data_IF_944520287074
#
_entry.id   IF_944520287074
#
_cell.length_a   1.000
_cell.length_b   1.000
_cell.length_c   1.000
_cell.angle_alpha   90.00
_cell.angle_beta   90.00
_cell.angle_gamma   90.00
#
_symmetry.space_group_name_H-M   'P 1'
#
loop_
_entity.id
_entity.type
_entity.pdbx_description
1 polymer ?
#
# COMPACT_ATOMS: atom_id res chain seq x y z
N UNK A 1 13.58 -23.71 23.18
CA UNK A 1 14.67 -22.54 22.83
C UNK A 1 13.82 -21.54 23.39
N UNK A 2 12.99 -20.68 23.33
CA UNK A 2 12.17 -20.06 23.85
C UNK A 2 11.80 -20.02 25.54
N UNK A 3 11.68 -20.60 25.97
CA UNK A 3 11.13 -20.71 27.17
C UNK A 3 12.72 -20.51 28.44
N UNK A 4 13.64 -21.55 27.58
CA UNK A 4 14.72 -21.38 28.60
C UNK A 4 16.24 -20.60 28.19
N UNK A 5 15.77 -20.14 27.10
CA UNK A 5 16.93 -19.39 26.34
C UNK A 5 16.91 -18.16 26.01
N UNK A 6 16.18 -17.23 26.54
CA UNK A 6 15.72 -15.86 25.57
C UNK A 6 16.57 -15.52 25.36
N UNK A 7 17.23 -15.44 26.45
CA UNK A 7 18.69 -14.28 26.53
C UNK A 7 19.67 -15.05 25.23
N UNK A 8 20.11 -16.01 25.48
CA UNK A 8 20.95 -17.05 24.48
C UNK A 8 20.35 -16.19 22.89
N UNK A 9 19.24 -16.89 23.05
CA UNK A 9 18.40 -16.56 21.31
C UNK A 9 18.44 -14.72 20.85
N UNK A 10 17.94 -14.10 21.63
CA UNK A 10 18.05 -12.65 21.06
C UNK A 10 20.01 -12.20 21.08
N UNK A 11 20.75 -12.61 21.76
CA UNK A 11 21.93 -12.81 21.73
C UNK A 11 22.75 -13.46 19.87
N UNK A 12 21.96 -14.41 19.45
CA UNK A 12 22.39 -14.85 18.55
C UNK A 12 21.41 -13.83 17.01
N UNK A 13 20.16 -13.69 17.60
CA UNK A 13 19.39 -12.44 16.37
C UNK A 13 20.54 -11.65 16.31
N UNK A 14 20.96 -11.10 17.35
CA UNK A 14 21.69 -9.53 17.68
C UNK A 14 22.95 -9.50 16.72
N UNK A 15 23.59 -10.93 17.14
CA UNK A 15 25.20 -11.39 16.13
C UNK A 15 24.87 -11.49 14.86
N UNK A 16 23.16 -12.04 14.23
CA UNK A 16 22.84 -11.93 12.77
C UNK A 16 22.84 -10.85 12.09
N UNK A 17 22.10 -10.14 12.72
CA UNK A 17 21.60 -8.41 12.05
C UNK A 17 22.98 -7.85 11.88
N UNK A 18 24.08 -7.98 13.03
CA UNK A 18 25.48 -7.27 12.73
C UNK A 18 25.80 -7.90 11.59
N UNK A 19 26.16 -9.51 11.28
CA UNK A 19 26.43 -10.12 10.04
C UNK A 19 26.24 -9.45 8.86
N UNK A 20 24.67 -8.83 9.01
CA UNK A 20 23.96 -8.96 7.88
C UNK A 20 24.09 -7.36 7.89
N UNK A 21 24.25 -6.40 8.32
CA UNK A 21 24.77 -5.23 7.87
C UNK A 21 26.58 -4.98 7.77
N UNK A 22 26.89 -5.79 8.13
CA UNK A 22 28.61 -5.46 7.49
C UNK A 22 28.59 -6.14 5.92
N UNK A 23 27.62 -7.06 5.75
CA UNK A 23 27.46 -7.69 4.48
C UNK A 23 26.94 -6.38 3.77
N UNK A 24 25.96 -5.94 3.91
CA UNK A 24 25.62 -5.03 3.09
C UNK A 24 26.26 -4.11 2.90
N UNK A 25 26.67 -3.49 4.10
CA UNK A 25 27.88 -2.65 3.76
C UNK A 25 29.09 -2.64 2.97
N UNK A 26 29.68 -3.47 2.79
CA UNK A 26 30.51 -4.41 1.98
C UNK A 26 30.19 -4.23 0.35
N UNK A 27 28.96 -4.93 -0.07
CA UNK A 27 28.01 -4.70 -0.87
C UNK A 27 27.44 -3.33 -1.67
N UNK A 28 27.19 -2.10 -0.46
CA UNK A 28 27.03 -0.66 -1.24
C UNK A 28 28.57 -0.43 -1.14
N UNK A 29 29.56 -0.80 -0.66
CA UNK A 29 30.74 -0.26 -1.05
C UNK A 29 31.25 -0.57 -2.21
N UNK A 30 31.22 -1.66 -2.90
CA UNK A 30 31.20 -2.23 -4.43
C UNK A 30 30.14 -1.54 -5.28
N UNK A 31 29.31 -0.53 -5.01
CA UNK A 31 28.46 0.01 -6.15
C UNK A 31 26.90 -0.70 -5.78
N UNK A 32 27.05 -1.84 -5.06
CA UNK A 32 25.47 -2.40 -4.59
C UNK A 32 24.39 -1.10 -4.44
N UNK A 33 23.59 -0.71 -5.14
CA UNK A 33 22.20 0.02 -4.43
C UNK A 33 21.62 -1.17 -3.12
N UNK A 34 21.60 -0.11 -1.94
CA UNK A 34 20.66 -0.89 -1.21
C UNK A 34 19.27 -0.37 -0.50
N UNK A 35 18.03 -0.70 -0.09
CA UNK A 35 17.15 -0.13 0.07
C UNK A 35 16.56 -1.52 1.58
N UNK A 36 15.84 -0.66 2.53
CA UNK A 36 14.95 -1.57 3.36
C UNK A 36 13.32 -1.56 2.82
N UNK A 37 12.94 -2.77 2.94
CA UNK A 37 11.68 -2.48 2.39
C UNK A 37 10.78 -1.75 3.40
N UNK A 38 10.68 -1.69 4.39
CA UNK A 38 9.83 -0.58 5.71
C UNK A 38 10.49 -0.66 6.81
N UNK A 39 12.22 -0.04 6.85
CA UNK A 39 12.88 0.43 8.69
C UNK A 39 12.65 -1.07 9.20
N UNK A 40 12.09 -1.68 9.28
CA UNK A 40 12.06 -2.91 10.33
C UNK A 40 13.54 -3.43 10.24
N UNK A 41 13.91 -3.96 9.26
CA UNK A 41 15.05 -4.93 9.40
C UNK A 41 16.55 -3.15 10.06
N UNK A 42 16.35 -2.62 9.55
CA UNK A 42 17.52 -1.00 10.16
C UNK A 42 16.96 -1.13 11.82
N UNK A 43 15.98 -0.79 11.66
CA UNK A 43 15.49 -0.75 13.20
C UNK A 43 16.12 -1.99 13.97
N UNK A 44 15.87 -3.06 13.65
CA UNK A 44 16.20 -3.81 14.38
C UNK A 44 17.77 -4.29 14.14
N UNK A 45 18.87 -3.68 13.32
CA UNK A 45 20.03 -3.42 13.63
C UNK A 45 20.15 -2.27 14.54
N UNK A 46 19.96 -1.25 13.98
CA UNK A 46 20.00 -0.08 14.95
C UNK A 46 19.83 -0.75 16.93
N UNK A 47 19.03 -1.46 17.39
CA UNK A 47 18.43 -1.91 18.35
C UNK A 47 19.63 -3.00 18.95
N UNK A 48 20.47 -3.71 17.49
CA UNK A 48 21.65 -4.84 18.20
C UNK A 48 22.19 -3.80 18.30
N UNK A 49 22.79 -2.29 18.83
CA UNK A 49 23.87 -2.01 18.82
C UNK A 49 24.74 -1.36 17.82
N UNK A 50 23.85 -1.05 16.57
CA UNK A 50 25.02 -0.69 15.66
C UNK A 50 24.32 0.56 15.61
N UNK A 51 24.24 1.28 16.05
CA UNK A 51 24.18 2.93 15.80
C UNK A 51 24.59 3.73 14.34
N UNK A 52 25.56 3.58 14.05
CA UNK A 52 25.54 4.19 12.73
C UNK A 52 24.65 4.10 11.46
N UNK A 53 24.10 2.74 11.42
CA UNK A 53 22.95 2.91 10.37
C UNK A 53 21.94 3.99 10.34
N UNK A 54 21.89 4.57 11.92
CA UNK A 54 20.89 6.01 11.83
C UNK A 54 21.84 6.89 11.59
N UNK A 55 21.01 7.86 10.92
CA UNK A 55 21.38 9.27 10.58
C UNK A 55 21.90 9.88 11.92
N UNK A 56 23.09 10.57 12.29
CA UNK A 56 23.47 10.90 13.35
C UNK A 56 23.44 9.96 14.52
N UNK A 57 23.24 8.67 14.54
CA UNK A 57 23.09 8.01 15.57
C UNK A 57 22.15 7.92 16.19
N UNK A 58 20.99 8.18 15.75
CA UNK A 58 19.56 8.11 16.20
C UNK A 58 18.42 8.02 15.51
N UNK A 59 18.09 6.42 15.81
CA UNK A 59 16.71 6.14 15.11
C UNK A 59 15.33 7.21 14.56
N UNK A 60 15.30 8.10 15.45
CA UNK A 60 14.40 9.28 15.25
C UNK A 60 14.71 10.03 14.54
N UNK A 61 16.01 10.25 13.80
CA UNK A 61 16.90 11.08 12.71
C UNK A 61 16.31 10.20 11.19
N UNK A 62 16.31 8.75 11.64
CA UNK A 62 15.62 8.04 10.20
C UNK A 62 17.15 7.14 9.78
N UNK A 63 17.01 6.48 8.90
CA UNK A 63 18.46 5.80 8.84
C UNK A 63 19.36 6.09 7.31
N UNK A 64 20.22 5.37 7.28
CA UNK A 64 21.37 5.81 6.57
C UNK A 64 20.96 5.71 4.69
N UNK A 65 20.02 4.29 5.10
CA UNK A 65 19.83 3.38 3.82
C UNK A 65 18.10 3.52 3.38
N UNK A 66 17.84 4.02 2.61
CA UNK A 66 16.52 4.07 2.47
C UNK A 66 15.20 3.20 2.46
N UNK A 67 14.33 3.78 2.96
CA UNK A 67 13.29 3.04 3.11
C UNK A 67 12.54 2.53 1.36
N UNK A 68 12.30 1.52 0.84
CA UNK A 68 11.28 1.15 -0.33
C UNK A 68 9.93 1.63 -0.03
N UNK A 69 9.11 1.82 0.96
CA UNK A 69 7.71 2.20 1.27
C UNK A 69 8.17 3.66 1.56
N UNK A 70 8.55 4.42 2.58
CA UNK A 70 8.87 4.95 3.07
C UNK A 70 9.57 6.51 2.07
N UNK A 71 10.71 6.37 1.36
CA UNK A 71 11.14 6.76 0.49
C UNK A 71 10.73 7.15 -0.71
N UNK A 72 10.37 5.97 -1.68
CA UNK A 72 9.92 5.33 -2.48
C UNK A 72 8.53 5.65 -2.95
N UNK A 73 7.98 4.29 -2.43
CA UNK A 73 6.32 4.31 -2.53
C UNK A 73 5.87 5.07 -1.92
N UNK A 74 6.26 5.66 -1.04
CA UNK A 74 5.46 6.75 -0.47
C UNK A 74 4.97 7.78 -1.11
N UNK A 75 6.23 8.44 -1.41
CA UNK A 75 5.86 9.67 -2.04
C UNK A 75 5.58 9.92 -3.77
N UNK A 76 6.10 8.19 -4.50
CA UNK A 76 5.93 8.37 -6.03
C UNK A 76 4.47 7.42 -6.43
N UNK A 77 3.84 6.74 -5.20
CA UNK A 77 2.91 5.70 -5.53
C UNK A 77 1.41 6.57 -4.70
N UNK A 78 1.88 6.21 -3.46
CA UNK A 78 1.05 5.75 -2.24
C UNK A 78 0.24 7.41 -1.46
N UNK A 79 1.35 8.55 -2.30
CA UNK A 79 0.60 9.76 -2.13
C UNK A 79 -0.29 10.33 -3.11
N UNK A 80 0.05 9.67 -4.68
CA UNK A 80 -1.04 9.78 -5.75
C UNK A 80 -2.24 8.88 -5.85
N UNK A 81 -2.43 7.60 -4.78
CA UNK A 81 -3.15 7.02 -4.45
C UNK A 81 -3.24 5.19 -5.06
N UNK A 82 -2.00 5.33 -5.64
CA UNK A 82 -1.56 4.25 -6.62
C UNK A 82 -1.25 3.21 -5.29
N UNK A 83 -1.56 1.62 -5.60
CA UNK A 83 -1.21 0.95 -4.19
C UNK A 83 -1.83 -0.34 -5.45
N UNK A 84 -1.17 -1.61 -4.69
CA UNK A 84 -1.69 -3.10 -5.12
C UNK A 84 -2.79 -3.06 -5.21
N UNK A 85 -3.73 -3.31 -6.44
CA UNK A 85 -4.91 -4.02 -6.58
C UNK A 85 -4.81 -5.25 -7.23
N UNK A 86 -5.42 -6.44 -6.62
CA UNK A 86 -5.43 -7.62 -7.25
C UNK A 86 -6.72 -7.88 -7.70
N UNK A 87 -6.72 -9.31 -8.34
CA UNK A 87 -7.92 -10.18 -8.74
C UNK A 87 -7.93 -11.45 -9.09
N UNK A 88 -8.35 -11.79 -9.59
CA UNK A 88 -8.45 -13.59 -9.11
C UNK A 88 -9.69 -14.10 -9.96
N UNK A 89 -9.62 -14.90 -11.03
CA UNK A 89 -10.87 -15.41 -12.16
C UNK A 89 -10.99 -16.42 -10.96
N UNK A 90 -12.15 -16.62 -10.53
CA UNK A 90 -12.69 -17.45 -9.38
C UNK A 90 -13.15 -19.05 -10.68
N UNK A 91 -13.51 -18.70 -11.73
CA UNK A 91 -13.38 -20.25 -12.79
C UNK A 91 -11.97 -20.69 -12.77
N UNK A 92 -11.27 -20.74 -12.51
CA UNK A 92 -9.85 -21.03 -12.38
C UNK A 92 -9.49 -21.34 -14.64
N UNK A 93 -10.00 -20.59 -14.98
CA UNK A 93 -9.96 -20.54 -16.65
C UNK A 93 -8.99 -19.71 -17.03
N UNK A 94 -8.11 -19.68 -17.95
CA UNK A 94 -7.49 -19.17 -18.41
C UNK A 94 -7.61 -18.32 -19.16
N UNK A 95 -8.71 -18.61 -20.12
CA UNK A 95 -9.19 -17.72 -21.08
C UNK A 95 -10.29 -16.67 -20.04
N UNK A 96 -10.49 -16.49 -18.92
CA UNK A 96 -11.09 -15.63 -17.89
C UNK A 96 -9.96 -14.73 -17.81
N UNK A 97 -9.13 -14.67 -17.40
CA UNK A 97 -8.12 -14.24 -16.87
C UNK A 97 -7.54 -13.46 -18.23
N UNK A 98 -7.56 -14.04 -19.16
CA UNK A 98 -6.92 -13.07 -21.00
C UNK A 98 -7.99 -12.47 -21.30
N UNK A 99 -9.41 -12.22 -20.58
CA UNK A 99 -10.66 -11.49 -20.83
C UNK A 99 -10.67 -10.16 -20.18
N UNK A 100 -10.12 -10.41 -18.38
CA UNK A 100 -9.88 -9.70 -17.63
C UNK A 100 -8.65 -8.48 -17.93
N UNK A 101 -8.10 -9.06 -18.65
CA UNK A 101 -6.74 -8.44 -18.90
C UNK A 101 -6.73 -7.82 -19.88
N UNK A 102 -7.85 -7.64 -21.04
CA UNK A 102 -7.68 -6.92 -22.12
C UNK A 102 -8.94 -5.65 -21.40
N UNK A 103 -9.95 -5.97 -19.90
CA UNK A 103 -11.11 -5.46 -20.23
C UNK A 103 -10.03 -3.91 -18.91
N UNK A 104 -9.06 -4.98 -18.54
CA UNK A 104 -8.14 -3.97 -17.52
C UNK A 104 -7.41 -2.80 -18.37
N UNK A 105 -7.10 -3.42 -19.28
CA UNK A 105 -6.22 -2.40 -20.14
C UNK A 105 -7.57 -0.84 -21.09
N UNK A 106 -8.75 -1.87 -21.26
CA UNK A 106 -9.38 -0.81 -21.95
C UNK A 106 -9.60 0.07 -20.70
N UNK A 107 -9.75 -0.18 -19.81
CA UNK A 107 -9.78 1.09 -18.29
C UNK A 107 -8.61 1.82 -17.95
N UNK A 108 -7.58 1.99 -18.58
CA UNK A 108 -6.26 1.95 -18.49
C UNK A 108 -6.14 3.39 -19.20
N UNK A 109 -5.58 4.44 -18.81
CA UNK A 109 -5.23 5.17 -20.00
C UNK A 109 -3.92 5.49 -19.98
N UNK A 110 -3.09 5.01 -20.64
CA UNK A 110 -1.75 4.61 -20.57
C UNK A 110 -0.59 6.33 -20.97
N UNK A 111 -1.20 7.24 -21.15
CA UNK A 111 -1.18 8.89 -21.69
C UNK A 111 -0.99 9.81 -20.24
N UNK A 112 -1.73 9.23 -19.17
CA UNK A 112 -2.31 10.16 -18.17
C UNK A 112 -1.34 10.11 -16.57
N UNK A 113 -0.33 8.92 -16.84
CA UNK A 113 0.83 8.68 -15.41
C UNK A 113 2.06 7.58 -15.80
N UNK A 114 3.00 8.13 -15.69
CA UNK A 114 3.80 6.80 -15.81
C UNK A 114 3.22 5.36 -15.49
N UNK A 115 2.56 5.42 -13.78
CA UNK A 115 2.49 4.39 -13.39
C UNK A 115 1.09 3.88 -14.10
N UNK A 116 0.24 4.69 -15.16
CA UNK A 116 -0.63 4.06 -15.82
C UNK A 116 0.69 3.53 -16.88
N UNK A 117 1.25 3.72 -17.83
CA UNK A 117 1.86 3.10 -18.93
C UNK A 117 1.88 1.70 -18.41
N UNK A 118 3.28 1.64 -17.44
CA UNK A 118 3.87 0.46 -16.60
C UNK A 118 2.56 -0.33 -16.33
N UNK A 119 1.55 0.14 -15.90
CA UNK A 119 0.59 -0.96 -15.85
C UNK A 119 -0.39 -1.51 -17.03
N UNK A 120 -0.12 -0.82 -17.75
CA UNK A 120 -0.65 -1.20 -19.64
C UNK A 120 0.44 -2.06 -19.78
N UNK A 121 1.79 -1.75 -19.98
CA UNK A 121 2.68 -2.63 -20.14
C UNK A 121 2.79 -4.21 -19.43
N UNK A 122 2.51 -4.14 -18.38
CA UNK A 122 2.99 -5.08 -17.43
C UNK A 122 1.58 -5.72 -17.88
N UNK A 123 -0.29 -5.75 -17.79
CA UNK A 123 -1.08 -6.54 -18.19
C UNK A 123 -0.75 -7.25 -19.48
N UNK A 124 -0.25 -6.05 -20.83
CA UNK A 124 0.07 -6.47 -22.13
C UNK A 124 1.05 -7.49 -22.43
N UNK A 125 2.24 -7.42 -21.72
CA UNK A 125 3.45 -8.10 -21.90
C UNK A 125 2.95 -9.42 -21.08
N UNK A 126 1.91 -9.68 -19.94
CA UNK A 126 1.91 -10.67 -18.95
C UNK A 126 1.65 -12.22 -19.28
N UNK A 127 1.71 -12.31 -20.83
CA UNK A 127 1.22 -13.47 -21.33
C UNK A 127 2.49 -13.83 -21.80
N UNK A 128 3.33 -13.26 -22.11
CA UNK A 128 4.58 -13.27 -23.14
C UNK A 128 5.60 -13.78 -21.86
N UNK A 129 5.25 -12.72 -20.84
CA UNK A 129 6.46 -13.27 -20.08
C UNK A 129 6.03 -14.50 -18.49
N UNK A 130 4.74 -15.24 -19.15
CA UNK A 130 4.59 -16.64 -18.26
C UNK A 130 3.90 -15.31 -16.80
N UNK A 131 3.16 -14.53 -16.61
CA UNK A 131 2.79 -14.15 -15.08
C UNK A 131 2.11 -14.96 -14.43
N UNK A 132 2.19 -15.64 -13.64
CA UNK A 132 1.93 -16.71 -13.28
C UNK A 132 1.93 -16.49 -11.50
N UNK A 133 0.78 -16.14 -10.99
CA UNK A 133 0.64 -15.89 -9.25
C UNK A 133 0.36 -17.34 -8.81
N UNK A 134 0.45 -18.21 -9.47
CA UNK A 134 0.13 -19.61 -8.25
C UNK A 134 -1.39 -20.01 -9.12
N UNK A 135 -1.90 -19.18 -9.60
CA UNK A 135 -3.22 -19.14 -9.40
C UNK A 135 -4.35 -18.06 -10.89
N UNK A 136 -4.90 -18.15 -11.82
CA UNK A 136 -5.50 -17.32 -12.81
C UNK A 136 -5.87 -15.94 -11.80
N UNK A 137 -5.08 -15.31 -11.56
CA UNK A 137 -4.53 -14.18 -11.35
C UNK A 137 -3.69 -12.69 -11.65
N UNK A 138 -4.32 -11.62 -11.07
CA UNK A 138 -3.17 -10.22 -11.38
C UNK A 138 -3.12 -9.58 -10.26
N UNK A 139 -1.95 -8.56 -10.44
CA UNK A 139 -1.67 -7.58 -9.58
C UNK A 139 -1.32 -6.28 -10.43
N UNK A 140 -2.06 -5.37 -9.87
CA UNK A 140 -1.37 -3.73 -11.03
C UNK A 140 -1.20 -2.77 -9.63
N UNK A 141 -0.76 -2.12 -9.76
CA UNK A 141 -0.32 -0.80 -9.09
C UNK A 141 -1.56 0.23 -9.34
N UNK A 142 -2.84 0.65 -9.18
CA UNK A 142 -3.42 1.20 -9.59
C UNK A 142 -4.57 2.14 -8.54
N UNK A 143 -4.32 3.25 -8.40
CA UNK A 143 -5.34 4.22 -7.50
C UNK A 143 -6.75 3.90 -7.66
N UNK A 144 -7.62 5.23 -7.01
CA UNK A 144 -8.81 5.22 -6.65
C UNK A 144 -10.18 4.63 -8.10
N UNK A 145 -9.85 5.94 -8.84
CA UNK A 145 -10.55 5.81 -9.55
C UNK A 145 -10.32 4.12 -10.94
N UNK A 146 -9.33 3.90 -11.09
CA UNK A 146 -8.44 2.95 -11.85
C UNK A 146 -9.27 1.38 -11.29
N UNK A 147 -9.07 1.30 -9.94
CA UNK A 147 -9.85 0.59 -9.38
C UNK A 147 -10.86 0.23 -9.37
N UNK A 148 -11.91 1.41 -9.35
CA UNK A 148 -13.08 1.53 -9.60
C UNK A 148 -13.71 1.12 -10.83
N UNK A 149 -12.97 1.81 -11.74
CA UNK A 149 -13.79 1.16 -13.12
C UNK A 149 -13.25 -0.20 -13.54
N UNK A 150 -12.47 -0.61 -13.51
CA UNK A 150 -12.01 -2.12 -13.07
C UNK A 150 -12.59 -2.74 -13.20
N UNK A 151 -12.71 -2.77 -11.60
CA UNK A 151 -13.72 -2.98 -10.55
C UNK A 151 -15.27 -3.53 -10.99
N UNK A 152 -16.12 -2.23 -11.68
CA UNK A 152 -17.41 -2.41 -12.30
C UNK A 152 -16.98 -3.03 -13.55
N UNK A 153 -15.90 -2.85 -14.55
CA UNK A 153 -16.08 -3.37 -15.60
C UNK A 153 -16.09 -4.83 -15.41
N UNK A 154 -15.12 -5.37 -14.63
CA UNK A 154 -14.98 -7.04 -14.26
C UNK A 154 -16.71 -7.16 -13.84
N UNK A 155 -17.23 -6.31 -12.58
CA UNK A 155 -18.92 -6.91 -12.13
C UNK A 155 -19.88 -7.01 -13.61
N UNK A 156 -19.71 -5.95 -14.35
CA UNK A 156 -20.30 -5.83 -15.41
C UNK A 156 -20.38 -7.50 -16.60
N UNK A 157 -19.20 -7.81 -16.58
CA UNK A 157 -18.50 -8.80 -17.35
C UNK A 157 -19.30 -10.22 -16.70
N UNK A 158 -18.95 -10.27 -15.46
CA UNK A 158 -19.48 -11.16 -14.75
C UNK A 158 -21.05 -11.72 -15.09
N UNK A 159 -21.89 -10.09 -14.86
CA UNK A 159 -23.28 -10.15 -15.09
C UNK A 159 -23.44 -10.64 -16.36
N UNK A 160 -23.18 -10.39 -17.24
CA UNK A 160 -23.51 -10.60 -19.17
C UNK A 160 -23.05 -11.78 -19.06
N UNK A 161 -22.45 -12.81 -18.66
CA UNK A 161 -21.56 -14.16 -18.71
C UNK A 161 -20.61 -14.02 -19.41
N UNK A 162 -20.08 -13.08 -19.56
CA UNK A 162 -18.24 -13.02 -20.49
C UNK A 162 -17.32 -13.98 -19.33
N UNK A 163 -17.65 -13.94 -18.11
CA UNK A 163 -16.41 -14.62 -17.36
C UNK A 163 -16.99 -15.05 -16.57
N UNK A 164 -16.47 -16.05 -15.19
CA UNK A 164 -16.88 -16.58 -14.01
C UNK A 164 -16.59 -15.25 -13.24
N UNK A 165 -17.51 -15.73 -11.65
CA UNK A 165 -17.00 -14.78 -10.65
C UNK A 165 -15.26 -14.54 -10.15
N UNK A 166 -15.59 -13.08 -10.10
CA UNK A 166 -14.04 -12.53 -10.10
C UNK A 166 -13.59 -11.77 -8.56
N UNK A 167 -12.67 -12.45 -7.50
CA UNK A 167 -12.14 -11.70 -6.53
C UNK A 167 -11.90 -10.52 -6.59
N UNK A 168 -11.38 -9.57 -6.26
CA UNK A 168 -10.60 -8.49 -5.97
C UNK A 168 -10.42 -8.61 -4.70
N UNK A 169 -9.08 -7.86 -4.11
CA UNK A 169 -8.32 -7.31 -2.99
C UNK A 169 -7.05 -6.63 -3.18
N UNK A 170 -6.42 -6.27 -2.23
CA UNK A 170 -5.23 -5.63 -2.13
C UNK A 170 -4.52 -6.15 -1.03
N UNK A 171 -3.40 -5.88 -1.20
CA UNK A 171 -2.00 -6.19 -0.38
C UNK A 171 -2.48 -5.24 0.90
N UNK A 172 -1.55 -5.58 2.26
CA UNK A 172 -2.29 -4.54 3.13
C UNK A 172 -0.61 -3.25 2.98
N UNK A 173 -0.11 -3.61 1.93
CA UNK A 173 0.93 -2.54 2.28
C UNK A 173 0.23 -1.64 1.04
N UNK A 174 -0.85 -0.86 1.31
CA UNK A 174 -1.26 -0.06 0.44
C UNK A 174 -1.32 0.93 0.95
N UNK A 175 -2.33 2.12 -0.31
CA UNK A 175 -2.17 3.67 0.34
C UNK A 175 -3.04 3.97 1.47
N UNK A 176 -4.12 3.27 1.94
CA UNK A 176 -4.18 3.06 3.22
C UNK A 176 -3.43 3.29 4.77
N UNK A 177 -2.34 2.55 4.38
CA UNK A 177 -1.12 2.53 5.16
C UNK A 177 -1.38 2.30 6.54
N UNK A 178 -1.41 1.08 6.41
CA UNK A 178 -2.78 0.20 7.78
C UNK A 178 -1.15 -0.74 8.54
N UNK A 179 -0.18 -0.83 7.74
CA UNK A 179 1.23 -1.75 7.77
C UNK A 179 2.12 -1.52 8.39
N UNK A 180 2.27 -1.11 10.10
CA UNK A 180 3.71 -1.30 10.76
C UNK A 180 4.03 0.43 11.30
N UNK A 181 4.05 1.03 12.57
CA UNK A 181 4.90 1.93 12.55
C UNK A 181 6.12 2.29 12.18
N UNK A 182 6.49 1.60 11.29
CA UNK A 182 8.27 1.76 10.43
C UNK A 182 8.08 1.76 9.31
N UNK A 183 6.82 1.16 8.27
CA UNK A 183 6.09 1.35 7.27
C UNK A 183 5.83 2.05 6.35
N UNK A 184 4.67 2.08 5.97
CA UNK A 184 3.57 2.61 5.25
C UNK A 184 3.47 3.76 6.10
N UNK A 185 3.09 3.90 7.36
CA UNK A 185 3.17 5.48 8.40
C UNK A 185 4.19 5.78 9.10
N UNK A 186 5.42 5.52 8.38
CA UNK A 186 6.39 5.78 9.06
C UNK A 186 6.85 8.09 8.84
N UNK A 187 6.15 8.05 7.57
CA UNK A 187 6.30 9.12 7.18
C UNK A 187 5.12 10.19 7.69
N UNK A 188 3.81 9.32 8.40
CA UNK A 188 3.22 10.47 9.14
C UNK A 188 4.01 11.02 10.45
N UNK A 189 4.13 12.50 10.64
CA UNK A 189 4.75 13.00 11.57
C UNK A 189 3.96 13.58 12.58
N UNK A 190 2.86 13.45 12.62
CA UNK A 190 1.82 14.22 13.36
C UNK A 190 1.41 13.36 14.57
N UNK A 191 1.96 12.06 14.55
CA UNK A 191 1.52 11.20 15.64
C UNK A 191 0.42 10.33 15.45
N UNK A 192 -0.19 10.06 14.47
CA UNK A 192 -1.06 9.47 14.00
C UNK A 192 -0.59 8.44 13.19
N UNK A 193 0.73 7.87 13.29
CA UNK A 193 1.21 6.68 12.37
C UNK A 193 1.09 5.23 13.58
N UNK A 194 0.43 6.01 14.61
CA UNK A 194 0.05 4.85 15.69
C UNK A 194 -1.14 3.58 14.90
N UNK A 195 -0.77 2.56 14.64
CA UNK A 195 -1.30 1.39 13.79
C UNK A 195 -2.64 1.05 14.36
N UNK A 196 -3.23 1.33 15.56
CA UNK A 196 -4.00 0.63 15.38
C UNK A 196 -5.82 1.34 15.16
N UNK A 197 -5.80 2.56 15.34
CA UNK A 197 -6.88 3.19 14.89
C UNK A 197 -7.64 3.51 13.19
N UNK A 198 -5.91 3.60 12.65
CA UNK A 198 -5.76 3.59 11.04
C UNK A 198 -6.39 2.21 10.79
N UNK A 199 -5.70 1.19 11.28
CA UNK A 199 -6.08 -0.37 11.02
C UNK A 199 -7.75 -0.72 11.25
N UNK A 200 -8.02 -0.06 12.32
CA UNK A 200 -9.63 -0.22 12.69
C UNK A 200 -10.51 0.56 12.41
N UNK A 201 -10.07 1.93 11.54
CA UNK A 201 -11.22 2.69 10.40
C UNK A 201 -10.85 2.25 9.40
N UNK A 202 -9.61 1.24 8.91
CA UNK A 202 -9.55 0.46 7.39
C UNK A 202 -11.05 -0.32 7.38
N UNK A 203 -10.92 -1.14 8.33
CA UNK A 203 -11.28 -2.27 8.87
C UNK A 203 -12.59 -2.28 8.54
N UNK A 204 -13.51 -1.15 9.86
CA UNK A 204 -14.95 -0.42 10.18
C UNK A 204 -15.06 0.23 9.09
N UNK A 205 -14.90 0.74 7.81
CA UNK A 205 -15.30 1.10 6.45
C UNK A 205 -15.58 0.40 5.42
N UNK A 206 -14.54 -0.74 5.68
CA UNK A 206 -14.86 -2.17 4.75
C UNK A 206 -15.89 -2.60 5.02
N UNK A 207 -15.72 -3.00 6.76
CA UNK A 207 -17.73 -3.81 6.85
C UNK A 207 -18.34 -2.61 6.52
N UNK A 208 -18.60 -1.87 7.08
CA UNK A 208 -19.96 -0.87 6.41
C UNK A 208 -19.97 -0.80 5.38
N UNK A 209 -19.53 -0.73 3.94
CA UNK A 209 -19.37 -0.80 2.89
C UNK A 209 -20.08 -1.96 2.39
N UNK A 210 -19.96 -3.16 3.25
CA UNK A 210 -20.30 -4.23 2.29
C UNK A 210 -19.51 -5.29 1.67
N UNK A 211 -17.84 -5.32 1.99
CA UNK A 211 -16.81 -6.16 1.41
C UNK A 211 -17.24 -7.45 1.60
N UNK A 212 -17.59 -8.51 0.65
CA UNK A 212 -17.31 -9.65 1.03
C UNK A 212 -16.59 -10.44 1.81
N UNK A 213 -15.26 -9.89 2.06
CA UNK A 213 -14.29 -10.22 2.84
C UNK A 213 -14.11 -9.30 3.48
N UNK A 214 -13.37 -9.07 4.65
CA UNK A 214 -12.81 -7.90 5.64
C UNK A 214 -11.80 -8.45 6.72
N UNK A 215 -10.36 -8.07 7.00
CA UNK A 215 -9.62 -8.26 7.84
C UNK A 215 -9.02 -7.60 8.68
N UNK A 216 -8.32 -7.93 9.73
CA UNK A 216 -7.98 -7.20 10.68
C UNK A 216 -6.91 -8.26 11.62
N UNK A 217 -5.63 -7.81 11.16
CA UNK A 217 -4.71 -8.94 12.32
C UNK A 217 -3.03 -8.38 12.12
N UNK A 218 -2.37 -9.16 12.62
CA UNK A 218 -1.15 -8.87 13.22
C UNK A 218 -0.28 -9.43 12.04
N UNK A 219 0.11 -8.48 10.91
CA UNK A 219 0.87 -8.38 9.62
C UNK A 219 1.16 -9.94 9.21
N UNK A 220 1.60 -9.97 7.67
CA UNK A 220 1.84 -11.32 7.43
C UNK A 220 3.88 -10.60 6.93
N UNK A 221 4.45 -11.51 7.32
CA UNK A 221 5.87 -10.89 7.18
C UNK A 221 6.72 -10.03 8.05
N UNK A 222 7.64 -9.05 8.01
CA UNK A 222 8.25 -8.36 8.47
C UNK A 222 7.76 -7.61 9.87
N UNK A 223 6.55 -7.26 9.72
CA UNK A 223 6.05 -6.54 10.76
C UNK A 223 4.82 -7.24 11.84
N UNK A 224 5.13 -8.86 11.64
CA UNK A 224 4.66 -10.21 12.26
C UNK A 224 4.44 -9.79 13.63
N UNK A 225 3.34 -9.62 14.60
CA UNK A 225 3.21 -9.77 15.60
C UNK A 225 3.46 -8.33 16.29
N UNK A 226 3.89 -7.17 15.45
CA UNK A 226 4.25 -5.77 16.14
C UNK A 226 3.44 -4.82 15.46
N UNK A 227 3.00 -5.05 13.79
CA UNK A 227 2.29 -3.94 13.03
C UNK A 227 0.15 -4.41 13.23
N UNK A 228 -0.60 -3.78 12.74
CA UNK A 228 -1.29 -4.20 12.85
C UNK A 228 -2.10 -3.69 11.43
N UNK A 229 -3.04 -4.98 10.68
CA UNK A 229 -2.85 -4.52 8.85
C UNK A 229 -4.77 -4.85 9.12
N UNK A 230 -5.16 -4.08 7.97
CA UNK A 230 -6.60 -3.95 7.69
C UNK A 230 -6.55 -4.38 6.16
N UNK A 231 -7.48 -5.22 5.64
CA UNK A 231 -7.42 -5.61 4.47
C UNK A 231 -9.04 -5.93 3.92
N UNK A 232 -9.03 -5.59 2.40
CA UNK A 232 -10.67 -6.63 1.71
C UNK A 232 -10.25 -7.22 0.99
N UNK A 233 -11.49 -8.18 0.59
CA UNK A 233 -12.31 -9.08 -0.79
C UNK A 233 -13.06 -8.69 -0.76
N UNK A 234 -13.58 -8.70 -2.24
CA UNK A 234 -14.73 -8.68 -2.51
C UNK A 234 -14.67 -8.94 -4.81
N UNK A 235 -16.33 -9.89 -3.54
CA UNK A 235 -16.79 -10.39 -4.93
C UNK A 235 -17.58 -10.24 -6.01
N UNK A 236 -16.96 -9.70 -7.27
CA UNK A 236 -17.86 -9.60 -8.01
C UNK A 236 -18.55 -10.71 -8.67
N UNK A 237 -19.92 -10.69 -8.29
CA UNK A 237 -21.08 -11.47 -8.69
C UNK A 237 -21.92 -11.01 -9.92
N UNK A 238 -21.45 -10.14 -10.30
CA UNK A 238 -22.73 -9.94 -11.58
C UNK A 238 -23.71 -8.72 -11.07
N UNK A 239 -23.79 -9.04 -9.83
CA UNK A 239 -25.26 -7.96 -9.14
C UNK A 239 -25.06 -6.70 -9.17
N UNK A 240 -26.10 -5.89 -8.92
CA UNK A 240 -26.25 -4.57 -8.87
C UNK A 240 -25.58 -3.91 -7.59
N UNK A 241 -26.29 -4.40 -6.77
CA UNK A 241 -25.81 -4.77 -5.42
C UNK A 241 -24.20 -4.20 -5.05
N UNK A 242 -23.25 -5.18 -5.96
CA UNK A 242 -22.10 -4.89 -5.80
C UNK A 242 -20.99 -3.48 -6.63
N UNK A 243 -22.46 -3.42 -7.46
CA UNK A 243 -21.74 -1.85 -8.57
C UNK A 243 -21.72 -0.98 -7.58
N UNK A 244 -22.93 -0.78 -6.68
CA UNK A 244 -23.33 -0.09 -5.67
C UNK A 244 -21.92 0.24 -4.41
N UNK A 245 -21.68 -1.15 -4.23
CA UNK A 245 -20.66 -1.29 -3.08
C UNK A 245 -19.10 -0.96 -3.95
N UNK A 246 -18.76 -1.31 -4.76
CA UNK A 246 -17.40 -0.75 -6.06
C UNK A 246 -17.31 0.46 -5.67
N UNK A 247 -18.54 1.16 -6.39
CA UNK A 247 -18.56 2.98 -6.67
C UNK A 247 -17.84 3.62 -5.20
N UNK A 248 -18.65 3.02 -3.87
CA UNK A 248 -18.20 3.62 -2.91
C UNK A 248 -16.82 3.12 -2.15
N UNK A 249 -16.77 2.01 -2.36
CA UNK A 249 -15.51 0.85 -1.81
C UNK A 249 -14.40 1.60 -2.10
N UNK A 250 -14.14 1.09 -3.07
CA UNK A 250 -12.87 1.76 -4.08
C UNK A 250 -12.70 2.88 -3.57
N UNK A 251 -13.59 3.53 -3.57
CA UNK A 251 -12.95 5.09 -3.63
C UNK A 251 -12.44 5.54 -1.86
N UNK A 252 -13.33 4.75 -1.06
CA UNK A 252 -13.50 4.91 0.24
C UNK A 252 -11.94 4.40 0.54
N UNK A 253 -11.50 3.25 0.28
CA UNK A 253 -10.56 2.64 0.37
C UNK A 253 -9.16 3.39 0.56
N UNK A 254 -9.35 3.71 -0.79
CA UNK A 254 -7.80 4.20 -1.50
C UNK A 254 -7.28 5.98 -0.86
N UNK A 255 -8.67 6.59 -1.20
CA UNK A 255 -9.14 8.12 -0.78
C UNK A 255 -8.76 8.38 0.51
N UNK A 256 -9.46 7.36 1.75
CA UNK A 256 -8.92 7.50 3.27
C UNK A 256 -7.35 7.08 3.23
N UNK A 257 -6.53 6.71 3.16
CA UNK A 257 -5.58 6.83 3.08
C UNK A 257 -4.51 8.11 2.25
N UNK A 258 -5.20 8.13 1.02
CA UNK A 258 -4.36 10.00 0.67
C UNK A 258 -4.68 10.76 1.48
N UNK A 259 -6.28 10.78 1.95
CA UNK A 259 -6.07 11.73 3.13
C UNK A 259 -5.69 12.04 4.62
N UNK A 260 -5.19 10.80 4.83
CA UNK A 260 -4.28 11.08 6.14
C UNK A 260 -2.75 11.73 5.51
N UNK A 261 -2.47 10.78 4.23
CA UNK A 261 -1.22 10.98 3.94
C UNK A 261 -1.11 12.65 4.12
N UNK A 262 -2.34 13.27 3.20
CA UNK A 262 -2.52 14.99 2.78
C UNK A 262 -2.77 15.44 4.77
N UNK A 263 -3.16 14.77 5.48
CA UNK A 263 -3.14 15.20 7.17
C UNK A 263 -1.60 15.36 7.64
N UNK A 264 -0.72 14.42 7.17
CA UNK A 264 0.55 14.54 7.55
C UNK A 264 1.53 15.36 6.75
N UNK A 265 0.91 16.04 6.04
CA UNK A 265 1.49 17.42 5.26
C UNK A 265 2.29 16.62 4.01
N UNK A 266 2.19 15.52 3.56
CA UNK A 266 2.76 15.25 2.43
C UNK A 266 2.74 15.83 1.27
N UNK A 267 3.24 16.91 0.08
CA UNK A 267 2.71 17.52 -0.53
C UNK A 267 2.08 16.59 -1.66
N UNK A 268 3.04 15.48 -2.25
CA UNK A 268 1.98 14.80 -3.49
C UNK A 268 0.06 14.64 -2.91
N UNK A 269 0.45 13.91 -1.61
CA UNK A 269 -1.11 13.63 -1.37
C UNK A 269 -2.04 14.99 -0.55
N UNK A 270 -1.22 15.78 -0.71
CA UNK A 270 -2.09 17.23 -0.74
C UNK A 270 -2.54 17.40 -1.87
N UNK A 271 -1.62 17.53 -2.58
CA UNK A 271 -1.91 17.49 -4.14
C UNK A 271 -2.61 16.83 -5.25
N UNK A 272 -3.00 15.89 -4.56
CA UNK A 272 -3.70 14.93 -4.90
C UNK A 272 -5.81 14.91 -4.48
N UNK A 273 -4.94 15.04 -2.79
CA UNK A 273 -6.69 15.75 -2.57
C UNK A 273 -7.19 16.76 -2.77
N UNK A 274 -6.76 17.86 -3.30
CA UNK A 274 -6.86 19.20 -4.23
C UNK A 274 -7.85 18.49 -5.41
N UNK A 275 -6.94 17.72 -6.22
CA UNK A 275 -7.73 17.35 -7.68
C UNK A 275 -8.49 17.04 -7.80
N UNK A 276 -8.69 15.59 -6.80
CA UNK A 276 -9.93 15.20 -6.08
C UNK A 276 -11.20 16.18 -5.77
N UNK A 277 -10.57 16.78 -4.89
CA UNK A 277 -12.15 17.76 -4.53
C UNK A 277 -12.27 18.66 -5.55
N UNK A 278 -11.43 18.76 -6.66
CA UNK A 278 -12.13 19.94 -7.89
C UNK A 278 -12.38 19.51 -8.91
N UNK A 279 -12.43 17.81 -8.75
CA UNK A 279 -13.28 16.79 -10.07
C UNK A 279 -14.54 16.00 -9.31
N UNK A 280 -14.30 16.24 -8.31
CA UNK A 280 -15.53 15.22 -7.51
C UNK A 280 -16.37 15.54 -5.87
N UNK A 281 -15.64 17.03 -5.75
CA UNK A 281 -16.19 18.03 -4.52
C UNK A 281 -17.56 18.18 -4.54
N UNK A 282 -18.60 18.18 -5.37
CA UNK A 282 -20.00 17.95 -5.23
C UNK A 282 -20.78 16.64 -4.49
N UNK A 283 -19.47 15.34 -4.57
CA UNK A 283 -20.11 14.18 -4.10
C UNK A 283 -19.51 13.88 -2.87
N UNK A 284 -17.99 13.89 -2.56
CA UNK A 284 -16.85 13.45 -1.90
C UNK A 284 -15.83 14.71 -1.66
N UNK A 285 -15.87 15.18 -0.60
CA UNK A 285 -15.24 16.33 0.03
C UNK A 285 -14.07 15.94 1.04
N UNK A 286 -12.50 16.03 0.93
CA UNK A 286 -11.61 15.46 1.44
C UNK A 286 -11.13 16.99 2.23
N UNK A 287 -11.49 16.70 3.44
CA UNK A 287 -10.94 18.03 4.26
C UNK A 287 -9.31 18.18 4.02
N UNK A 288 -8.84 19.53 3.65
CA UNK A 288 -7.31 19.60 3.68
C UNK A 288 -6.68 20.23 4.99
N UNK A 289 -5.23 19.95 5.44
CA UNK A 289 -4.73 20.75 6.54
C UNK A 289 -4.50 22.41 6.32
N UNK A 290 -4.55 22.88 7.11
CA UNK A 290 -4.03 24.71 6.72
C UNK A 290 -2.35 24.22 7.07
N UNK A 291 -1.75 24.68 6.33
CA UNK A 291 -0.58 24.96 6.38
C UNK A 291 -0.31 26.34 7.72
N UNK A 292 0.23 26.42 9.01
CA UNK A 292 0.76 27.59 9.29
C UNK A 292 1.76 28.09 8.64
N UNK A 293 1.75 29.74 8.21
CA UNK A 293 3.07 30.66 7.82
C UNK A 293 3.90 30.50 9.45
N UNK A 294 5.26 30.08 8.93
CA UNK A 294 6.24 29.87 9.86
C UNK A 294 6.07 31.22 10.72
N UNK A 295 6.32 32.47 9.94
CA UNK A 295 6.67 33.73 10.47
C UNK A 295 5.35 34.31 11.54
N UNK A 296 4.31 33.60 11.18
CA UNK A 296 2.68 33.74 12.35
C UNK A 296 3.23 33.14 13.37
N UNK A 297 3.61 31.45 13.37
CA UNK A 297 3.98 31.11 14.62
C UNK A 297 5.09 31.45 15.43
N UNK A 298 6.28 32.04 14.80
CA UNK A 298 7.76 33.03 15.28
C UNK A 298 7.05 33.95 16.17
N UNK A 299 5.40 34.98 15.77
CA UNK A 299 5.30 35.90 16.36
C UNK A 299 4.42 35.58 17.21
N UNK A 300 4.08 34.31 17.86
CA UNK A 300 2.83 34.26 18.49
C UNK A 300 3.79 33.33 19.68
N UNK A 301 4.59 33.24 20.05
CA UNK A 301 5.42 32.76 21.09
C UNK A 301 6.46 33.95 21.36
#
# INVERSE_FOLDING_TARGET
MLHNGHARFRNLVDKSLRRHYEAIKNLVEKGTYFFDYGNSFMKSVYDSGVKEIARNGSDKNGFIFPSYVEDIMGPELFDYGYGPFRWVCLSGKHEDLIKTDHAAMECIDPNRRGQDLDNYNWIRDAEKNNLVVGTQARILYQDAMGRMKIALRFNEMVRNGEVGPIMLGRDHHDVSGTDSPFRETSNIKDGSNIMADMAVQCFAGNCARGMSLVALHNGGGVGIGKAINGGFGMVCDGSKRVDDILRSAMLWDVMGGVARRSWARNPHAMETSAEFNNTHGNQYHITMPHIADDELIENLI
#
